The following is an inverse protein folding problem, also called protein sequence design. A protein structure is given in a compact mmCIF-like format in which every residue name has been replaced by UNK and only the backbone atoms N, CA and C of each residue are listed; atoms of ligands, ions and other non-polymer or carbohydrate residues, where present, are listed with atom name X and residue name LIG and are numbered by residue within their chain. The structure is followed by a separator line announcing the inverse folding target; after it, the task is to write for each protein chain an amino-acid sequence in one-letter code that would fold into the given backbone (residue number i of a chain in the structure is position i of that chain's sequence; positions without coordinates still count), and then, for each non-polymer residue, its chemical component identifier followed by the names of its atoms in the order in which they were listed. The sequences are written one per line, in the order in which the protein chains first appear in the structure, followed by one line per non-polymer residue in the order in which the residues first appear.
data_IF_030429543062
#
_entry.id   IF_030429543062
#
_cell.length_a   1.000
_cell.length_b   1.000
_cell.length_c   1.000
_cell.angle_alpha   90.00
_cell.angle_beta   90.00
_cell.angle_gamma   90.00
#
_symmetry.space_group_name_H-M   'P 1'
#
loop_
_entity.id
_entity.type
_entity.pdbx_description
1 polymer ?
#
# COMPACT_ATOMS: atom_id res chain seq x y z
N UNK A 1 12.86 10.15 11.54
CA UNK A 1 11.67 9.43 10.73
C UNK A 1 10.58 10.35 10.81
N UNK A 2 9.00 10.36 10.22
CA UNK A 2 8.52 11.32 9.86
C UNK A 2 7.22 10.55 9.93
N UNK A 3 5.91 11.73 11.00
CA UNK A 3 4.29 11.23 11.02
C UNK A 3 4.04 11.81 10.09
N UNK A 4 3.16 10.50 9.21
CA UNK A 4 1.91 10.38 8.68
C UNK A 4 0.87 10.48 9.48
N UNK A 5 -0.24 11.06 8.39
CA UNK A 5 -1.64 11.07 8.90
C UNK A 5 -2.48 10.21 8.10
N UNK A 6 -3.32 9.07 8.28
CA UNK A 6 -4.41 7.89 7.27
C UNK A 6 -5.63 8.30 7.98
N UNK A 7 -6.18 7.55 6.83
CA UNK A 7 -7.67 7.28 7.63
C UNK A 7 -7.98 5.90 7.35
N UNK A 8 -9.05 5.10 7.58
CA UNK A 8 -8.94 4.09 7.25
C UNK A 8 -10.56 3.84 6.33
N UNK A 9 -9.91 4.27 5.49
CA UNK A 9 -10.57 4.10 4.17
C UNK A 9 -11.85 3.04 3.92
N UNK A 10 -11.64 1.88 4.20
CA UNK A 10 -12.68 0.62 4.41
C UNK A 10 -13.50 1.01 4.92
N UNK A 11 -13.77 1.81 6.15
CA UNK A 11 -15.10 2.21 7.50
C UNK A 11 -16.31 2.87 6.28
N UNK A 12 -15.61 3.70 5.01
CA UNK A 12 -16.72 4.02 4.32
C UNK A 12 -16.97 3.31 3.13
N UNK A 13 -18.57 3.21 2.99
CA UNK A 13 -18.84 2.76 1.85
C UNK A 13 -18.88 3.80 0.21
N UNK A 14 -18.09 4.91 0.33
CA UNK A 14 -17.71 5.96 -0.95
C UNK A 14 -15.99 5.57 -1.05
N UNK A 15 -15.34 4.89 -0.77
CA UNK A 15 -14.20 4.07 -0.68
C UNK A 15 -14.24 3.80 -2.08
N UNK A 16 -14.00 3.82 -3.49
CA UNK A 16 -13.34 3.47 -4.83
C UNK A 16 -12.78 2.24 -4.19
N UNK A 17 -11.84 2.44 -3.68
CA UNK A 17 -10.63 0.98 -2.76
C UNK A 17 -11.58 -0.14 -2.53
N UNK A 18 -12.82 -0.03 -1.73
CA UNK A 18 -13.49 -1.04 -0.69
C UNK A 18 -13.57 -2.37 -1.39
N UNK A 19 -14.18 -1.97 -2.41
CA UNK A 19 -14.80 -3.46 -3.14
C UNK A 19 -13.40 -4.10 -3.23
N UNK A 20 -11.99 -3.55 -4.21
CA UNK A 20 -10.97 -3.92 -4.78
C UNK A 20 -10.38 -4.97 -3.49
N UNK A 21 -9.91 -4.38 -2.25
CA UNK A 21 -9.46 -4.00 -1.02
C UNK A 21 -10.13 -5.78 -0.45
N UNK A 22 -11.16 -5.71 -0.08
CA UNK A 22 -11.75 -6.03 0.49
C UNK A 22 -11.77 -7.98 -0.50
N UNK A 23 -12.10 -7.94 -1.65
CA UNK A 23 -11.64 -9.35 -2.49
C UNK A 23 -10.30 -9.93 -2.56
N UNK A 24 -10.15 -10.42 -1.59
CA UNK A 24 -9.02 -11.11 -1.99
C UNK A 24 -8.72 -12.26 -2.75
N UNK A 25 -7.95 -12.53 -3.81
CA UNK A 25 -8.13 -13.25 -4.82
C UNK A 25 -6.30 -14.23 -4.78
N UNK A 26 -5.81 -13.75 -3.60
CA UNK A 26 -4.49 -15.11 -3.76
C UNK A 26 -4.58 -15.14 -2.52
N UNK A 27 -3.61 -16.46 -1.89
CA UNK A 27 -3.08 -16.22 -0.67
C UNK A 27 -1.76 -16.99 -1.02
N UNK A 28 -0.53 -16.59 0.07
CA UNK A 28 0.99 -17.09 -0.16
C UNK A 28 1.13 -18.48 0.97
N UNK A 29 0.98 -19.62 0.57
CA UNK A 29 1.43 -20.71 1.92
C UNK A 29 3.02 -21.44 1.02
N UNK A 30 3.69 -21.99 1.90
CA UNK A 30 4.76 -22.64 1.86
C UNK A 30 4.61 -24.26 1.44
N UNK A 31 3.73 -24.55 1.78
CA UNK A 31 2.89 -25.73 1.99
C UNK A 31 1.49 -25.71 0.48
N UNK A 32 1.56 -26.30 -0.45
CA UNK A 32 0.18 -26.75 -1.27
C UNK A 32 -0.07 -28.40 -1.68
N UNK A 33 0.92 -28.96 -1.00
CA UNK A 33 0.15 -30.36 -1.12
C UNK A 33 -1.11 -30.76 -1.32
N UNK A 34 -1.71 -30.31 -0.72
CA UNK A 34 -3.60 -30.48 -0.61
C UNK A 34 -4.20 -29.01 -1.53
N UNK A 35 -3.88 -28.04 -2.18
CA UNK A 35 -3.90 -27.09 -3.18
C UNK A 35 -3.89 -27.07 -4.05
N UNK A 36 -2.51 -28.19 -4.62
CA UNK A 36 -1.85 -27.72 -6.14
C UNK A 36 -2.40 -28.03 -7.79
N UNK A 37 -3.74 -28.02 -7.54
CA UNK A 37 -5.15 -27.65 -8.39
C UNK A 37 -5.48 -26.02 -8.58
N UNK A 38 -4.92 -25.01 -7.42
CA UNK A 38 -5.24 -23.89 -7.34
C UNK A 38 -3.86 -23.25 -7.60
N UNK A 39 -2.75 -23.91 -7.37
CA UNK A 39 -1.34 -23.32 -6.92
C UNK A 39 -1.35 -23.25 -8.51
N UNK A 40 -0.63 -21.28 -8.81
CA UNK A 40 0.00 -20.64 -9.41
C UNK A 40 1.46 -21.18 -9.60
N UNK A 41 2.24 -21.50 -10.89
CA UNK A 41 3.18 -21.91 -11.38
C UNK A 41 3.76 -20.58 -12.27
N UNK A 42 5.51 -20.69 -12.23
CA UNK A 42 5.91 -20.32 -13.16
C UNK A 42 6.61 -20.90 -14.13
N UNK A 43 6.66 -20.43 -15.13
CA UNK A 43 7.70 -21.31 -16.32
C UNK A 43 8.87 -20.46 -16.05
N UNK A 44 10.01 -21.47 -15.65
CA UNK A 44 11.45 -20.95 -15.30
C UNK A 44 12.21 -22.00 -15.90
N UNK A 45 13.26 -21.14 -16.80
CA UNK A 45 14.65 -22.49 -17.06
C UNK A 45 16.01 -21.63 -16.94
N UNK A 46 17.02 -22.93 -16.42
CA UNK A 46 17.99 -22.36 -15.54
C UNK A 46 18.72 -21.94 -16.50
N UNK A 47 19.59 -20.62 -16.18
CA UNK A 47 20.82 -20.22 -17.00
C UNK A 47 21.61 -21.38 -17.86
N UNK A 48 22.21 -22.41 -17.23
CA UNK A 48 22.98 -23.74 -18.28
C UNK A 48 22.20 -23.87 -18.86
N UNK A 49 20.78 -23.83 -19.02
CA UNK A 49 19.78 -25.24 -19.90
C UNK A 49 19.35 -23.78 -21.10
N UNK A 50 19.39 -22.21 -20.68
CA UNK A 50 19.08 -21.40 -21.39
C UNK A 50 20.34 -20.44 -22.67
N UNK A 51 21.74 -21.18 -21.82
CA UNK A 51 23.24 -20.84 -22.29
C UNK A 51 23.35 -22.26 -23.71
N UNK A 52 23.37 -23.11 -23.23
CA UNK A 52 22.83 -24.11 -23.76
C UNK A 52 22.41 -24.47 -25.01
N UNK A 53 21.00 -23.62 -25.06
CA UNK A 53 20.55 -23.48 -26.07
C UNK A 53 20.69 -22.15 -26.92
N UNK A 54 21.07 -20.90 -26.20
CA UNK A 54 21.19 -19.91 -27.29
C UNK A 54 23.22 -19.94 -27.85
N UNK A 55 23.76 -20.74 -27.21
CA UNK A 55 24.98 -20.77 -27.60
C UNK A 55 25.87 -19.67 -28.03
N UNK A 56 26.17 -19.46 -29.32
CA UNK A 56 27.04 -18.46 -29.49
C UNK A 56 26.34 -16.29 -29.20
N UNK A 57 24.65 -17.10 -29.22
CA UNK A 57 23.97 -15.90 -29.08
C UNK A 57 23.78 -15.21 -27.83
N UNK A 58 23.86 -16.49 -26.79
CA UNK A 58 24.28 -15.72 -25.21
C UNK A 58 23.97 -14.58 -24.87
N UNK A 59 25.08 -13.73 -25.80
CA UNK A 59 25.16 -12.21 -25.10
C UNK A 59 24.26 -11.49 -25.54
N UNK A 60 23.96 -11.90 -27.05
CA UNK A 60 22.69 -10.87 -27.45
C UNK A 60 21.28 -11.57 -27.24
N UNK A 61 21.51 -12.48 -26.69
CA UNK A 61 19.58 -13.14 -25.84
C UNK A 61 19.90 -12.50 -24.75
N UNK A 62 20.77 -11.98 -23.50
CA UNK A 62 21.11 -11.23 -22.59
C UNK A 62 20.48 -10.18 -22.86
N UNK A 63 21.10 -9.40 -23.82
CA UNK A 63 20.74 -7.94 -24.30
C UNK A 63 19.06 -7.70 -24.48
N UNK A 64 18.59 -8.68 -25.13
CA UNK A 64 17.71 -8.41 -25.76
C UNK A 64 16.56 -8.41 -24.58
N UNK A 65 16.77 -9.11 -23.81
CA UNK A 65 15.94 -9.39 -23.11
C UNK A 65 15.85 -8.39 -21.57
N UNK A 66 16.97 -7.67 -21.61
CA UNK A 66 17.77 -6.70 -20.54
C UNK A 66 17.80 -7.94 -19.55
N UNK A 67 18.16 -8.88 -19.26
CA UNK A 67 18.76 -10.09 -18.24
C UNK A 67 20.10 -9.81 -17.73
N UNK A 68 20.36 -9.84 -17.05
CA UNK A 68 21.90 -9.80 -16.20
C UNK A 68 22.66 -11.43 -16.42
N UNK A 69 23.50 -11.45 -16.63
CA UNK A 69 24.58 -12.79 -16.38
C UNK A 69 24.51 -13.37 -15.22
N UNK A 70 24.26 -13.02 -13.59
CA UNK A 70 24.88 -13.66 -13.10
C UNK A 70 23.69 -14.32 -12.06
N UNK A 71 22.05 -14.40 -12.85
CA UNK A 71 21.21 -15.08 -12.24
C UNK A 71 21.39 -16.78 -12.82
N UNK A 72 20.93 -17.23 -11.62
CA UNK A 72 20.57 -18.86 -11.93
C UNK A 72 19.69 -19.39 -12.75
N UNK A 73 18.68 -18.57 -12.73
CA UNK A 73 17.07 -18.76 -13.21
C UNK A 73 16.58 -17.61 -14.05
N UNK A 74 15.86 -17.84 -14.94
CA UNK A 74 14.91 -16.87 -15.72
C UNK A 74 13.76 -17.59 -15.83
N UNK A 75 12.53 -16.06 -15.22
CA UNK A 75 11.26 -16.24 -15.68
C UNK A 75 11.14 -15.80 -16.62
N UNK A 76 10.53 -16.84 -17.78
CA UNK A 76 9.78 -16.91 -19.40
C UNK A 76 9.21 -15.70 -19.37
N UNK A 77 8.13 -15.59 -18.11
CA UNK A 77 7.22 -14.27 -18.04
C UNK A 77 8.12 -12.75 -18.47
N UNK A 78 9.07 -12.92 -17.78
CA UNK A 78 9.73 -11.31 -17.34
C UNK A 78 10.63 -11.15 -18.75
N UNK A 79 10.85 -12.65 -19.60
CA UNK A 79 11.89 -11.93 -21.04
C UNK A 79 10.73 -11.03 -21.79
N UNK A 80 11.47 -10.69 -23.02
CA UNK A 80 11.12 -8.83 -23.69
C UNK A 80 10.60 -9.87 -25.08
N UNK A 81 11.94 -10.99 -25.75
CA UNK A 81 11.80 -11.16 -26.75
C UNK A 81 10.96 -12.65 -26.82
N UNK A 82 9.90 -12.36 -27.71
CA UNK A 82 8.99 -13.64 -28.13
C UNK A 82 9.15 -14.87 -28.83
N UNK A 83 10.39 -14.85 -29.37
CA UNK A 83 11.44 -15.95 -30.39
C UNK A 83 12.14 -16.48 -29.50
N UNK A 84 12.73 -15.88 -28.49
CA UNK A 84 13.92 -16.33 -27.45
C UNK A 84 12.82 -17.13 -26.76
N UNK A 85 11.19 -16.66 -26.25
CA UNK A 85 10.38 -17.28 -25.07
C UNK A 85 10.14 -18.93 -25.50
N UNK A 86 9.49 -18.23 -27.04
CA UNK A 86 8.97 -19.67 -28.28
C UNK A 86 10.28 -21.07 -27.93
N UNK A 87 11.57 -20.70 -28.28
CA UNK A 87 12.59 -21.14 -28.14
C UNK A 87 13.05 -22.59 -26.95
N UNK A 88 13.15 -21.10 -25.90
CA UNK A 88 13.30 -21.70 -24.09
C UNK A 88 12.00 -22.36 -23.75
N UNK A 89 10.95 -22.01 -24.09
CA UNK A 89 10.04 -22.55 -23.76
C UNK A 89 9.78 -24.73 -23.72
N UNK A 90 10.09 -24.80 -24.41
CA UNK A 90 10.24 -27.06 -24.39
C UNK A 90 11.03 -27.10 -23.51
N UNK A 91 12.67 -25.87 -22.98
CA UNK A 91 13.06 -26.61 -21.83
C UNK A 91 12.73 -25.96 -20.43
N UNK A 92 11.81 -25.29 -20.19
CA UNK A 92 10.87 -24.85 -18.79
C UNK A 92 10.67 -26.18 -18.28
N UNK A 93 10.93 -25.23 -16.85
CA UNK A 93 9.94 -26.12 -16.14
C UNK A 93 9.11 -25.71 -15.41
N UNK A 94 8.19 -26.49 -14.58
CA UNK A 94 6.85 -25.30 -13.80
C UNK A 94 7.93 -25.45 -12.57
N UNK A 95 7.60 -24.12 -11.77
CA UNK A 95 8.11 -23.79 -10.61
C UNK A 95 6.87 -23.14 -10.03
N UNK A 96 6.67 -23.49 -8.00
CA UNK A 96 5.79 -22.98 -7.62
C UNK A 96 5.47 -21.61 -7.61
N UNK A 97 4.73 -20.72 -7.49
CA UNK A 97 5.16 -19.02 -7.62
C UNK A 97 4.78 -18.47 -6.08
N UNK A 98 4.86 -19.71 -5.05
CA UNK A 98 4.32 -19.59 -3.81
C UNK A 98 2.44 -18.82 -3.39
N UNK A 99 2.16 -18.81 -4.58
CA UNK A 99 0.34 -18.31 -4.70
C UNK A 99 -0.29 -19.31 -4.84
N UNK A 100 -1.91 -19.09 -4.25
CA UNK A 100 -3.11 -20.54 -4.52
C UNK A 100 -3.74 -19.11 -5.03
N UNK A 101 -4.59 -19.55 -6.12
CA UNK A 101 -5.91 -18.78 -6.66
C UNK A 101 -6.94 -18.78 -6.07
N UNK A 102 -7.47 -18.32 -5.02
CA UNK A 102 -8.44 -18.98 -3.53
C UNK A 102 -9.94 -18.85 -4.93
N UNK A 103 -9.93 -18.48 -6.18
CA UNK A 103 -11.27 -18.41 -7.02
C UNK A 103 -11.48 -19.68 -7.27
N UNK A 104 -10.26 -20.62 -7.36
CA UNK A 104 -10.59 -22.45 -7.49
C UNK A 104 -10.80 -22.98 -6.17
N UNK A 105 -11.19 -22.87 -5.10
CA UNK A 105 -11.31 -23.20 -3.83
C UNK A 105 -13.07 -23.27 -3.74
N UNK A 106 -13.13 -24.16 -3.03
CA UNK A 106 -15.24 -23.50 -2.11
C UNK A 106 -14.76 -22.63 -1.33
N UNK A 107 -15.29 -21.95 -1.12
CA UNK A 107 -15.35 -20.97 -0.25
C UNK A 107 -15.19 -21.36 1.55
N UNK A 108 -14.98 -22.17 2.26
CA UNK A 108 -14.54 -23.19 3.47
C UNK A 108 -13.46 -23.57 2.98
N UNK A 109 -12.65 -24.23 1.94
CA UNK A 109 -11.21 -23.87 1.63
C UNK A 109 -10.19 -22.80 1.60
N UNK A 110 -11.13 -21.89 0.58
CA UNK A 110 -10.58 -20.63 0.21
C UNK A 110 -10.37 -19.77 1.95
N UNK A 111 -11.66 -20.03 3.09
CA UNK A 111 -11.91 -19.50 4.36
C UNK A 111 -10.36 -19.99 5.14
N UNK A 112 -9.93 -21.54 4.92
CA UNK A 112 -9.05 -22.32 5.82
C UNK A 112 -7.86 -21.31 5.19
N UNK A 113 -7.31 -22.00 3.93
CA UNK A 113 -6.34 -20.95 3.19
C UNK A 113 -5.93 -19.68 3.93
N UNK A 114 -6.83 -18.80 4.01
CA UNK A 114 -6.48 -17.58 4.21
C UNK A 114 -6.30 -17.01 5.62
N UNK A 115 -6.71 -18.08 6.28
CA UNK A 115 -6.15 -18.03 7.86
C UNK A 115 -5.31 -18.67 7.97
N UNK A 116 -5.01 -19.64 7.36
CA UNK A 116 -2.88 -20.02 7.40
C UNK A 116 -2.23 -19.22 7.06
N UNK A 117 -2.72 -18.39 5.56
CA UNK A 117 -1.76 -17.69 5.11
C UNK A 117 -1.75 -16.35 6.16
N UNK A 118 -2.48 -15.67 7.22
CA UNK A 118 -2.25 -14.81 7.58
C UNK A 118 -2.41 -13.57 6.67
N UNK A 119 -2.90 -12.62 7.62
CA UNK A 119 -2.71 -11.15 6.74
C UNK A 119 -1.86 -10.17 5.44
N UNK A 120 -0.58 -10.74 6.18
CA UNK A 120 0.53 -10.20 5.34
C UNK A 120 0.72 -11.06 4.23
N UNK A 121 0.17 -12.43 3.73
CA UNK A 121 0.21 -13.27 2.96
C UNK A 121 -0.88 -13.34 1.40
N UNK A 122 -1.76 -12.30 1.79
CA UNK A 122 -2.56 -12.16 1.53
C UNK A 122 -2.71 -11.17 -0.18
N UNK A 123 -2.95 -11.78 -1.22
CA UNK A 123 -2.86 -10.81 -2.16
C UNK A 123 -4.54 -10.21 -2.83
N UNK A 124 -5.29 -8.94 -3.09
CA UNK A 124 -6.50 -8.34 -3.10
C UNK A 124 -6.03 -7.75 -4.72
N UNK A 125 -8.04 -7.91 -5.11
CA UNK A 125 -7.69 -7.33 -6.53
C UNK A 125 -7.41 -5.93 -6.28
N UNK A 126 -7.35 -5.21 -5.13
CA UNK A 126 -6.42 -3.48 -5.83
C UNK A 126 -5.20 -3.64 -5.60
N UNK A 127 -4.42 -4.84 -4.98
CA UNK A 127 -2.92 -5.12 -5.58
C UNK A 127 -2.78 -5.30 -6.41
N UNK A 128 -3.37 -5.57 -7.51
CA UNK A 128 -3.46 -6.11 -9.34
C UNK A 128 -3.41 -4.87 -9.94
N UNK A 129 -3.91 -3.99 -9.19
CA UNK A 129 -3.98 -2.68 -10.27
C UNK A 129 -2.90 -1.88 -10.32
N UNK A 130 -2.73 -1.91 -11.58
CA UNK A 130 -1.74 -0.85 -12.15
C UNK A 130 -1.83 0.55 -11.40
N UNK A 131 -0.63 1.40 -11.20
CA UNK A 131 -0.43 2.38 -10.34
C UNK A 131 -0.78 3.66 -10.78
N UNK A 132 -0.31 4.04 -12.29
CA UNK A 132 -1.42 4.92 -12.60
C UNK A 132 -2.82 4.71 -12.82
N UNK A 133 -3.26 3.49 -12.99
CA UNK A 133 -5.13 2.98 -12.68
C UNK A 133 -5.24 3.62 -11.29
N UNK A 134 -4.53 3.12 -10.18
CA UNK A 134 -4.78 3.56 -8.89
C UNK A 134 -4.67 4.93 -8.74
N UNK A 135 -3.76 5.40 -9.03
CA UNK A 135 -3.73 7.31 -9.57
C UNK A 135 -5.00 7.77 -9.59
N UNK A 136 -5.18 7.47 -10.76
CA UNK A 136 -6.79 7.70 -11.20
C UNK A 136 -7.45 7.55 -10.68
N UNK A 137 -8.10 6.65 -9.86
CA UNK A 137 -9.01 6.09 -8.64
C UNK A 137 -8.86 7.24 -7.48
N UNK A 138 -7.94 6.84 -7.47
CA UNK A 138 -7.83 7.81 -6.11
C UNK A 138 -8.22 9.41 -6.64
N UNK A 139 -7.42 10.21 -7.79
CA UNK A 139 -8.12 11.13 -7.64
C UNK A 139 -9.67 11.77 -7.72
N UNK A 140 -10.71 10.64 -7.96
CA UNK A 140 -11.82 11.05 -8.03
C UNK A 140 -12.23 9.97 -7.13
N UNK A 141 -11.57 9.83 -6.12
CA UNK A 141 -12.48 9.30 -4.72
C UNK A 141 -12.41 10.54 -3.63
N UNK A 142 -13.80 10.70 -3.26
CA UNK A 142 -14.26 11.34 -2.25
C UNK A 142 -13.60 11.11 -0.77
N UNK A 143 -13.30 10.02 -0.63
CA UNK A 143 -12.32 9.92 0.73
C UNK A 143 -10.90 10.03 0.34
N UNK A 144 -10.24 10.42 -0.65
CA UNK A 144 -9.11 10.88 -1.29
C UNK A 144 -8.87 12.54 -0.22
N UNK A 145 -8.24 12.55 0.78
CA UNK A 145 -7.87 14.06 1.15
C UNK A 145 -7.11 14.82 1.29
N UNK A 146 -5.96 14.04 0.59
CA UNK A 146 -4.31 14.79 0.28
C UNK A 146 -4.12 15.13 -0.75
N UNK A 147 -5.25 16.48 -1.56
CA UNK A 147 -5.36 16.35 -3.03
C UNK A 147 -5.53 15.59 -3.84
N UNK A 148 -6.44 14.70 -3.72
CA UNK A 148 -6.06 13.68 -4.82
C UNK A 148 -4.90 12.61 -5.36
N UNK A 149 -3.84 12.48 -4.25
CA UNK A 149 -3.11 11.58 -3.67
C UNK A 149 -3.26 10.45 -3.03
N UNK A 150 -4.59 10.75 -2.40
CA UNK A 150 -4.84 9.31 -1.68
C UNK A 150 -5.29 9.40 -0.35
N UNK A 151 -5.48 8.44 0.41
CA UNK A 151 -6.00 8.81 1.71
C UNK A 151 -4.80 9.10 3.16
N UNK A 152 -3.42 9.43 2.18
CA UNK A 152 -2.53 9.13 3.08
C UNK A 152 -1.65 10.21 2.87
N UNK A 153 -1.44 11.25 3.87
CA UNK A 153 -0.43 12.82 3.70
C UNK A 153 0.52 12.65 5.22
N UNK A 154 1.28 13.32 4.68
CA UNK A 154 2.63 14.17 5.58
C UNK A 154 2.04 14.69 6.81
N UNK A 155 2.40 14.47 8.04
CA UNK A 155 2.24 15.36 9.09
C UNK A 155 3.08 16.02 9.05
N UNK A 156 4.88 15.94 9.16
CA UNK A 156 6.00 16.17 9.56
C UNK A 156 6.81 15.20 10.40
N UNK A 157 7.99 16.11 10.74
CA UNK A 157 9.37 14.90 11.24
C UNK A 157 8.42 15.11 12.55
N UNK A 158 8.97 13.68 13.36
CA UNK A 158 8.84 13.50 14.55
C UNK A 158 9.29 14.30 15.67
N UNK A 159 10.30 15.40 15.26
CA UNK A 159 10.77 16.33 16.20
C UNK A 159 9.76 17.48 16.29
N UNK A 160 8.84 17.31 15.22
CA UNK A 160 7.95 18.62 14.92
C UNK A 160 7.56 19.46 16.51
N UNK A 161 7.94 21.10 16.40
CA UNK A 161 7.44 21.69 17.77
C UNK A 161 5.97 21.52 17.62
N UNK A 162 5.19 21.49 16.91
CA UNK A 162 4.03 21.50 16.78
C UNK A 162 2.95 21.13 17.77
N UNK A 163 3.84 20.13 18.36
CA UNK A 163 2.44 19.26 19.67
C UNK A 163 2.72 20.42 20.87
N UNK A 164 3.86 20.39 21.09
CA UNK A 164 3.92 21.79 22.05
C UNK A 164 3.86 22.56 21.89
N UNK A 165 3.45 23.12 20.94
CA UNK A 165 2.84 24.94 20.50
C UNK A 165 1.30 23.93 20.92
N UNK A 166 0.59 22.93 20.70
CA UNK A 166 -0.49 22.84 20.77
C UNK A 166 -0.88 22.46 22.39
N UNK A 167 -0.07 21.96 22.70
CA UNK A 167 -0.32 21.90 24.48
C UNK A 167 -0.45 23.37 24.74
N UNK A 168 0.24 24.14 25.01
CA UNK A 168 0.20 25.46 25.35
C UNK A 168 -1.22 26.30 25.32
N UNK A 169 -2.77 25.53 24.12
CA UNK A 169 -3.20 26.03 24.20
C UNK A 169 -4.53 25.10 23.71
N UNK A 170 -4.51 24.18 24.93
CA UNK A 170 -4.94 22.91 25.34
C UNK A 170 -5.67 21.85 23.97
N UNK A 171 -5.38 22.43 23.36
CA UNK A 171 -5.26 21.20 21.75
C UNK A 171 -4.77 20.20 22.29
N UNK A 172 -5.37 19.10 22.66
CA UNK A 172 -4.93 17.33 23.39
C UNK A 172 -4.60 16.89 22.46
N UNK A 173 -5.32 16.84 21.75
CA UNK A 173 -5.31 15.64 20.18
C UNK A 173 -4.34 15.99 19.28
N UNK A 174 -3.97 17.15 18.99
CA UNK A 174 -2.49 17.48 18.50
C UNK A 174 -1.23 17.49 18.94
N UNK A 175 -1.15 17.63 20.28
CA UNK A 175 -0.45 17.27 21.56
C UNK A 175 0.49 15.99 21.62
N UNK A 176 -0.71 15.17 21.30
CA UNK A 176 -0.49 13.74 21.21
C UNK A 176 -0.32 13.25 20.07
N UNK A 177 -0.60 13.79 19.34
CA UNK A 177 -0.28 13.16 17.59
C UNK A 177 1.26 12.18 18.04
N UNK A 178 2.19 12.22 18.47
CA UNK A 178 3.61 11.31 18.79
C UNK A 178 3.32 10.14 19.06
N UNK A 179 2.66 10.12 20.31
CA UNK A 179 2.05 9.16 20.95
C UNK A 179 1.29 8.10 19.85
N UNK A 180 -0.03 8.90 19.63
CA UNK A 180 -1.17 8.47 18.67
C UNK A 180 0.05 7.80 17.57
N UNK A 181 1.25 7.91 16.91
CA UNK A 181 1.79 7.49 15.88
C UNK A 181 2.11 6.45 16.45
N UNK A 182 2.95 6.32 17.20
CA UNK A 182 3.68 5.35 18.09
C UNK A 182 2.87 4.16 18.37
N UNK A 183 1.64 4.48 18.98
CA UNK A 183 0.42 3.27 19.46
C UNK A 183 0.01 2.75 18.07
N UNK A 184 -0.17 3.19 17.08
CA UNK A 184 -1.27 3.56 16.41
C UNK A 184 -2.53 3.44 16.15
N UNK A 185 -2.97 4.53 17.21
CA UNK A 185 -4.57 4.35 17.69
C UNK A 185 -5.38 5.00 16.61
N UNK A 186 -6.73 4.37 16.50
CA UNK A 186 -7.36 5.07 15.48
C UNK A 186 -8.40 5.63 16.13
N UNK A 187 -8.26 7.03 15.88
CA UNK A 187 -9.18 8.42 16.43
C UNK A 187 -10.79 7.73 15.99
N UNK A 188 -12.09 8.25 16.79
CA UNK A 188 -13.25 8.22 16.41
C UNK A 188 -13.55 9.12 15.49
N UNK A 189 -14.55 9.17 14.96
CA UNK A 189 -15.48 10.02 13.83
C UNK A 189 -15.52 11.59 15.18
N UNK A 190 -16.14 11.14 16.11
CA UNK A 190 -16.25 12.37 17.13
C UNK A 190 -14.64 13.11 17.47
N UNK A 191 -13.94 12.41 17.91
CA UNK A 191 -12.34 12.38 18.11
C UNK A 191 -12.15 13.71 16.94
N UNK A 192 -12.00 13.17 15.89
CA UNK A 192 -11.86 14.00 14.86
C UNK A 192 -12.62 15.07 14.63
N UNK A 193 -14.02 15.48 15.08
CA UNK A 193 -14.60 16.49 15.15
C UNK A 193 -13.62 16.92 16.47
N UNK A 194 -13.29 17.30 17.32
CA UNK A 194 -12.54 17.37 18.24
C UNK A 194 -11.52 18.62 17.21
N UNK A 195 -10.67 16.82 16.84
CA UNK A 195 -9.64 17.65 15.95
C UNK A 195 -9.58 18.60 15.30
N UNK A 196 -10.85 18.66 14.12
CA UNK A 196 -11.13 19.81 13.20
C UNK A 196 -10.90 21.05 14.42
N UNK A 197 -11.42 21.33 15.46
CA UNK A 197 -11.77 22.08 16.45
C UNK A 197 -10.71 23.18 16.79
N UNK A 198 -9.86 21.76 17.25
CA UNK A 198 -8.25 22.23 17.86
C UNK A 198 -7.38 22.48 16.67
N UNK A 199 -7.49 22.22 15.27
CA UNK A 199 -7.17 22.91 14.15
C UNK A 199 -7.55 24.64 14.25
N UNK A 200 -8.79 24.78 14.53
CA UNK A 200 -9.06 26.67 14.28
C UNK A 200 -8.90 26.96 15.28
N UNK A 201 -8.47 26.72 16.80
CA UNK A 201 -7.83 27.62 17.60
C UNK A 201 -6.45 27.22 17.37
N UNK A 202 -5.61 26.60 16.81
CA UNK A 202 -4.09 26.40 16.31
C UNK A 202 -4.21 27.30 15.26
N UNK A 203 -5.06 27.62 14.05
CA UNK A 203 -5.01 28.71 13.19
C UNK A 203 -4.99 29.91 13.77
N UNK A 204 -5.85 30.52 14.97
CA UNK A 204 -6.12 31.45 15.34
C UNK A 204 -4.77 31.98 16.09
N UNK A 205 -4.11 31.09 16.75
CA UNK A 205 -2.79 31.43 18.03
C UNK A 205 -1.58 31.02 17.17
N UNK A 206 -1.42 30.19 16.47
CA UNK A 206 -0.29 30.55 15.33
C UNK A 206 0.54 31.37 15.30
N UNK A 207 -0.17 32.57 14.65
CA UNK A 207 0.50 33.95 15.24
C UNK A 207 0.96 34.41 16.20
N UNK A 208 0.76 34.56 17.45
CA UNK A 208 1.31 34.64 18.44
C UNK A 208 2.42 34.04 18.83
N UNK A 209 2.72 33.21 18.31
CA UNK A 209 3.83 31.91 18.25
C UNK A 209 4.99 32.49 17.56
N UNK A 210 4.66 33.47 16.51
CA UNK A 210 5.58 34.26 15.96
C UNK A 210 5.82 33.76 14.21
N UNK A 211 6.55 34.49 13.38
CA UNK A 211 6.35 34.35 11.85
C UNK A 211 6.74 33.02 11.54
N UNK A 212 8.00 32.33 12.27
CA UNK A 212 8.70 31.36 11.80
C UNK A 212 7.26 29.71 12.14
N UNK A 213 7.08 29.91 13.48
CA UNK A 213 5.78 28.72 13.52
C UNK A 213 4.34 28.76 12.60
N UNK A 214 4.34 30.09 12.21
CA UNK A 214 2.67 30.30 11.19
C UNK A 214 4.06 29.51 9.31
N UNK A 215 4.86 30.00 9.35
CA UNK A 215 5.55 29.19 8.15
C UNK A 215 5.78 27.63 8.09
N UNK A 216 5.72 27.39 9.03
CA UNK A 216 6.26 25.93 9.44
C UNK A 216 5.00 25.02 9.23
N UNK A 217 3.97 25.98 9.96
CA UNK A 217 2.95 25.12 10.60
C UNK A 217 1.15 25.06 9.92
N UNK A 218 1.41 26.16 9.68
CA UNK A 218 -0.01 26.51 8.84
C UNK A 218 -0.76 25.79 8.08
N UNK A 219 0.16 24.92 7.23
CA UNK A 219 0.02 23.84 5.94
C UNK A 219 -0.25 22.76 6.88
N UNK A 220 0.32 22.30 8.06
CA UNK A 220 0.02 21.53 8.52
C UNK A 220 -1.21 21.59 9.49
N UNK A 221 -1.22 22.03 9.88
CA UNK A 221 -3.13 22.70 10.42
C UNK A 221 -4.04 22.73 9.79
N UNK A 222 -3.68 22.96 8.61
CA UNK A 222 -5.05 22.87 7.14
C UNK A 222 -5.22 21.49 6.67
N UNK A 223 -4.04 20.72 6.62
CA UNK A 223 -4.36 19.23 6.50
C UNK A 223 -4.30 18.75 7.46
N UNK A 224 -4.83 18.32 8.72
CA UNK A 224 -5.17 17.98 9.69
C UNK A 224 -6.89 18.21 9.99
N UNK A 225 -6.78 19.28 9.74
CA UNK A 225 -8.66 20.40 9.64
C UNK A 225 -9.16 19.30 8.82
N UNK A 226 -8.61 19.91 6.99
CA UNK A 226 -8.98 18.59 5.71
C UNK A 226 -9.73 16.66 6.30
N UNK A 227 -8.71 16.40 6.69
CA UNK A 227 -8.79 15.47 7.12
C UNK A 227 -9.65 14.88 8.23
N UNK A 228 -9.76 15.90 9.37
CA UNK A 228 -10.70 15.84 10.33
C UNK A 228 -11.70 16.12 9.97
N UNK A 229 -12.54 17.25 9.32
CA UNK A 229 -13.71 17.34 8.81
C UNK A 229 -14.11 15.97 7.63
N UNK A 230 -12.91 15.27 6.92
CA UNK A 230 -13.70 14.28 6.08
C UNK A 230 -13.92 12.85 7.18
N UNK A 231 -13.41 12.64 7.85
CA UNK A 231 -13.24 11.76 8.97
C UNK A 231 -14.99 12.07 9.65
N UNK A 232 -14.97 13.30 10.15
CA UNK A 232 -16.44 13.32 11.28
C UNK A 232 -17.63 13.07 10.35
N UNK A 233 -17.31 13.66 8.93
CA UNK A 233 -18.77 13.78 7.99
C UNK A 233 -18.81 12.83 7.46
N UNK A 234 -17.78 12.10 7.03
CA UNK A 234 -18.03 10.58 6.37
C UNK A 234 -18.47 9.15 7.44
N UNK A 235 -18.00 9.49 8.24
CA UNK A 235 -18.14 8.62 9.79
C UNK A 235 -16.54 7.59 10.18
N UNK A 236 -15.48 8.11 9.48
CA UNK A 236 -14.43 7.16 9.11
C UNK A 236 -13.46 7.79 10.19
N UNK A 237 -12.36 6.81 10.69
CA UNK A 237 -11.38 6.68 11.68
C UNK A 237 -10.57 7.58 10.97
N UNK A 238 -9.38 7.55 11.95
CA UNK A 238 -7.93 8.24 11.25
C UNK A 238 -6.74 7.85 12.13
N UNK A 239 -6.19 7.94 12.12
CA UNK A 239 -4.81 7.79 12.66
C UNK A 239 -3.61 8.25 12.30
N UNK A 240 -1.99 7.84 13.00
CA UNK A 240 -1.15 8.71 12.64
C UNK A 240 -0.37 7.34 12.51
N UNK A 241 0.94 7.43 11.63
CA UNK A 241 2.09 6.28 11.62
C UNK A 241 3.25 6.83 11.18
#
# INVERSE_FOLDING_TARGET
MGISIAICELDSDESLCKEGKLNILKARLEDVSEYRRCADYDEVISADDAKREMGDEWEAFLKRNRLGSERENFLLSKMKNEEDIKRLRELAYREYSGWIDLNCLSPEEAKTVRELAGEDNLLNEWNVIPMDETNAICKRCAMSWDKGRGCIGNFGPNNSLLPGIADKYECSIVASIPELAETGRKLSPEEAKQLSEECKVLREKLPEEGKSPVRRYSGVVDRLETVADLCASKGVRLYFL
#
